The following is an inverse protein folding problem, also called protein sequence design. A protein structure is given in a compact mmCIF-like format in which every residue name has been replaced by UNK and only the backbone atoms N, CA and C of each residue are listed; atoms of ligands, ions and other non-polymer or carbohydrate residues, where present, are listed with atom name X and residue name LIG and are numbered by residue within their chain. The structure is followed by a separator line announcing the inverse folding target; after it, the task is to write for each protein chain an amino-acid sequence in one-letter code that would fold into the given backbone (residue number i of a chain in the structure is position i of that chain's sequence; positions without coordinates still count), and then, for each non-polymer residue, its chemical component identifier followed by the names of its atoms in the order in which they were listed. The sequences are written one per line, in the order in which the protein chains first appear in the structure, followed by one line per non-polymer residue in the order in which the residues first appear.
data_IF_177840967744
#
_entry.id   IF_177840967744
#
_cell.length_a   1.000
_cell.length_b   1.000
_cell.length_c   1.000
_cell.angle_alpha   90.00
_cell.angle_beta   90.00
_cell.angle_gamma   90.00
#
_symmetry.space_group_name_H-M   'P 1'
#
loop_
_entity.id
_entity.type
_entity.pdbx_description
1 polymer ?
#
# COMPACT_ATOMS: atom_id res chain seq x y z
N UNK A 1 18.22 -6.58 -17.05
CA UNK A 1 17.61 -6.05 -15.26
C UNK A 1 16.62 -5.35 -15.39
N UNK A 2 15.31 -5.04 -14.81
CA UNK A 2 14.46 -4.38 -14.80
C UNK A 2 14.69 -3.04 -14.18
N UNK A 3 14.56 -1.67 -14.50
CA UNK A 3 14.58 -0.49 -13.82
C UNK A 3 13.59 -0.50 -13.13
N UNK A 4 14.05 0.00 -11.64
CA UNK A 4 13.26 0.38 -10.68
C UNK A 4 12.76 1.40 -10.80
N UNK A 5 11.15 0.78 -11.00
CA UNK A 5 10.13 2.02 -11.28
C UNK A 5 10.02 2.77 -9.92
N UNK A 6 9.72 3.85 -9.72
CA UNK A 6 9.35 4.56 -8.93
C UNK A 6 7.80 5.22 -8.69
N UNK A 7 7.85 4.89 -7.41
CA UNK A 7 6.06 4.78 -7.23
C UNK A 7 5.59 6.34 -7.10
N UNK A 8 5.36 7.55 -7.74
CA UNK A 8 4.71 8.55 -7.74
C UNK A 8 3.17 8.24 -6.83
N UNK A 9 2.23 9.55 -6.94
CA UNK A 9 1.09 9.50 -6.43
C UNK A 9 0.33 9.06 -6.96
N UNK A 10 0.29 8.73 -8.39
CA UNK A 10 -0.97 8.37 -9.73
C UNK A 10 -0.73 6.85 -9.67
N UNK A 11 0.77 6.28 -9.87
CA UNK A 11 1.11 4.86 -9.75
C UNK A 11 0.85 4.53 -8.24
N UNK A 12 0.83 5.27 -7.12
CA UNK A 12 0.30 4.34 -5.69
C UNK A 12 -1.13 4.21 -6.20
N UNK A 13 -2.02 5.58 -6.26
CA UNK A 13 -3.43 5.46 -6.64
C UNK A 13 -3.73 4.33 -7.39
N UNK A 14 -2.94 4.15 -8.53
CA UNK A 14 -3.54 2.89 -9.69
C UNK A 14 -3.58 1.79 -8.41
N UNK A 15 -2.44 1.65 -8.42
CA UNK A 15 -2.20 0.10 -7.55
C UNK A 15 -3.06 -0.20 -6.84
N UNK A 16 -3.32 1.12 -6.02
CA UNK A 16 -4.40 0.61 -4.70
C UNK A 16 -5.80 -0.11 -5.39
N UNK A 17 -6.15 1.23 -6.52
CA UNK A 17 -7.25 0.93 -7.37
C UNK A 17 -7.58 -0.83 -7.74
N UNK A 18 -6.44 -1.36 -8.34
CA UNK A 18 -5.89 -2.61 -8.38
C UNK A 18 -6.05 -3.40 -7.46
N UNK A 19 -5.26 -3.22 -6.47
CA UNK A 19 -5.33 -4.06 -5.10
C UNK A 19 -7.06 -4.39 -4.44
N UNK A 20 -7.75 -3.33 -4.80
CA UNK A 20 -8.88 -3.05 -4.08
C UNK A 20 -9.86 -4.39 -5.13
N UNK A 21 -9.68 -4.48 -6.22
CA UNK A 21 -10.52 -5.00 -6.68
C UNK A 21 -9.64 -6.64 -7.10
N UNK A 22 -8.82 -6.35 -6.63
CA UNK A 22 -8.50 -7.81 -6.23
C UNK A 22 -9.19 -8.65 -5.67
N UNK A 23 -8.75 -7.74 -4.25
CA UNK A 23 -9.44 -8.08 -3.07
C UNK A 23 -11.27 -8.19 -3.35
N UNK A 24 -11.70 -7.48 -3.85
CA UNK A 24 -13.39 -8.01 -3.89
C UNK A 24 -13.33 -8.97 -4.54
N UNK A 25 -12.59 -9.81 -5.68
CA UNK A 25 -12.80 -10.90 -6.40
C UNK A 25 -12.93 -12.22 -5.37
N UNK A 26 -12.18 -11.78 -4.42
CA UNK A 26 -11.90 -12.78 -3.40
C UNK A 26 -13.21 -12.47 -2.02
N UNK A 27 -14.07 -11.81 -2.00
CA UNK A 27 -14.92 -11.71 -0.79
C UNK A 27 -14.30 -10.80 0.45
N UNK A 28 -13.03 -10.45 0.22
CA UNK A 28 -12.47 -9.60 1.46
C UNK A 28 -12.24 -8.37 1.37
N UNK A 29 -12.34 -7.75 2.88
CA UNK A 29 -12.05 -6.19 2.80
C UNK A 29 -10.52 -5.99 3.40
N UNK A 30 -10.01 -5.66 2.75
CA UNK A 30 -8.47 -5.07 3.41
C UNK A 30 -8.54 -3.68 3.76
N UNK A 31 -7.76 -3.10 5.23
CA UNK A 31 -7.18 -2.42 5.35
C UNK A 31 -5.51 -2.19 5.54
N UNK A 32 -4.86 -1.11 5.49
CA UNK A 32 -3.40 -0.90 5.24
C UNK A 32 -2.78 0.05 5.77
N UNK A 33 -2.44 0.34 6.29
CA UNK A 33 -1.09 2.00 7.12
C UNK A 33 -0.39 1.37 6.81
N UNK A 34 0.53 2.98 6.03
CA UNK A 34 1.15 3.14 4.92
C UNK A 34 2.10 4.09 6.22
N UNK A 35 3.33 3.56 6.21
CA UNK A 35 4.67 4.71 6.73
C UNK A 35 5.49 5.28 6.00
N UNK A 36 6.24 6.09 6.46
CA UNK A 36 7.64 6.22 5.96
C UNK A 36 7.95 7.13 4.51
N UNK A 37 8.17 6.93 3.35
CA UNK A 37 8.54 7.21 2.66
C UNK A 37 6.92 7.50 1.28
N UNK A 38 6.10 6.41 1.08
CA UNK A 38 4.95 6.54 0.32
C UNK A 38 4.49 7.17 1.40
N UNK A 39 3.76 7.48 2.57
CA UNK A 39 3.66 7.97 3.20
C UNK A 39 3.78 9.84 3.36
N UNK A 40 4.83 10.37 3.01
CA UNK A 40 5.22 11.69 2.14
C UNK A 40 4.75 11.71 1.06
N UNK A 41 5.08 10.75 0.11
CA UNK A 41 4.27 11.21 -1.07
C UNK A 41 2.81 11.45 -1.09
N UNK A 42 2.13 10.51 -0.52
CA UNK A 42 0.30 10.44 -0.42
C UNK A 42 0.33 11.81 0.41
N UNK A 43 0.46 12.29 1.42
CA UNK A 43 0.05 13.40 2.30
C UNK A 43 0.81 14.82 2.23
N UNK A 44 1.80 14.64 1.92
CA UNK A 44 2.67 16.00 2.12
C UNK A 44 3.39 16.76 0.70
N UNK A 45 2.93 15.24 -0.32
CA UNK A 45 3.42 15.79 -2.02
C UNK A 45 4.97 16.66 -1.38
N UNK A 46 5.86 16.13 -0.34
CA UNK A 46 7.18 16.61 -0.24
C UNK A 46 8.39 15.73 -0.19
N UNK A 47 7.89 14.64 -1.54
CA UNK A 47 8.72 13.75 -2.19
C UNK A 47 7.71 13.21 -3.31
N UNK A 48 8.75 13.57 -4.78
CA UNK A 48 8.19 13.13 -6.10
C UNK A 48 7.56 11.65 -5.68
N UNK A 49 8.13 10.70 -5.76
CA UNK A 49 8.40 9.06 -5.66
C UNK A 49 8.96 8.20 -4.40
N UNK A 50 8.13 7.00 -4.34
CA UNK A 50 8.73 6.08 -3.30
C UNK A 50 9.16 4.84 -4.05
N UNK A 51 10.04 4.23 -3.48
CA UNK A 51 10.36 2.62 -4.15
C UNK A 51 9.36 1.92 -3.56
N UNK A 52 8.68 1.99 -2.85
CA UNK A 52 8.33 0.90 -1.57
C UNK A 52 7.16 1.91 -1.23
N UNK A 53 6.19 0.74 -0.60
CA UNK A 53 5.18 0.83 0.52
C UNK A 53 5.34 0.40 1.71
N UNK A 54 5.82 0.88 2.58
CA UNK A 54 6.02 -0.24 4.08
C UNK A 54 4.95 0.18 4.34
N UNK A 55 4.20 -0.99 5.08
CA UNK A 55 3.28 -1.19 5.47
C UNK A 55 2.90 -1.69 6.55
N UNK A 56 1.22 -1.90 7.28
CA UNK A 56 0.61 -2.47 8.30
C UNK A 56 -0.41 -2.94 7.83
N UNK A 57 -0.79 -4.09 7.22
CA UNK A 57 -2.47 -4.15 6.74
C UNK A 57 -2.77 -5.64 7.35
N UNK A 58 -4.28 -6.00 6.87
CA UNK A 58 -4.70 -6.84 7.62
C UNK A 58 -6.11 -7.07 6.45
N UNK A 59 -6.36 -8.29 5.85
CA UNK A 59 -5.67 -9.72 6.35
C UNK A 59 -4.56 -10.09 5.86
N UNK A 60 -3.40 -10.48 6.19
CA UNK A 60 -1.57 -10.26 5.56
C UNK A 60 -2.23 -10.85 4.18
N UNK A 61 -2.46 -11.98 4.69
CA UNK A 61 -2.42 -13.39 3.39
C UNK A 61 -2.85 -12.89 1.80
N UNK A 62 -4.27 -12.73 1.87
CA UNK A 62 -4.61 -11.62 0.95
C UNK A 62 -4.54 -11.11 0.97
N UNK A 63 -3.92 -9.93 1.21
CA UNK A 63 -3.60 -8.38 0.78
C UNK A 63 -2.19 -8.91 -0.32
N UNK A 64 -1.18 -9.60 0.40
CA UNK A 64 0.10 -10.10 -0.41
C UNK A 64 0.01 -10.62 -1.55
N UNK A 65 -1.03 -11.51 -1.47
CA UNK A 65 -1.43 -12.65 -2.50
C UNK A 65 -1.89 -11.39 -4.01
N UNK A 66 -2.75 -10.40 -3.62
CA UNK A 66 -3.32 -9.45 -4.55
C UNK A 66 -2.69 -8.51 -5.05
N UNK A 67 -1.34 -8.03 -4.07
CA UNK A 67 -0.82 -7.13 -4.26
C UNK A 67 0.49 -7.85 -4.88
N UNK A 68 0.88 -8.89 -5.12
CA UNK A 68 1.79 -9.74 -6.04
C UNK A 68 1.45 -9.63 -7.30
N UNK A 69 -0.47 -9.82 -7.55
CA UNK A 69 -0.65 -9.70 -8.90
C UNK A 69 -0.64 -8.50 -9.26
N UNK A 70 -0.78 -7.57 -8.50
CA UNK A 70 -0.59 -6.10 -8.67
C UNK A 70 0.54 -5.81 -9.57
N UNK A 71 1.42 -6.16 -8.80
CA UNK A 71 2.78 -6.39 -9.30
C UNK A 71 2.81 -6.64 -10.29
N UNK A 72 2.88 -7.92 -11.24
CA UNK A 72 3.31 -8.53 -12.25
C UNK A 72 2.24 -7.64 -12.94
N UNK A 73 0.64 -7.14 -13.02
CA UNK A 73 0.22 -6.42 -14.13
C UNK A 73 0.77 -5.07 -14.30
N UNK A 74 0.95 -4.71 -13.33
CA UNK A 74 1.82 -3.50 -13.17
C UNK A 74 3.37 -3.03 -13.71
N UNK A 75 4.28 -4.68 -13.80
CA UNK A 75 5.34 -4.64 -14.00
C UNK A 75 6.09 -3.72 -12.89
N UNK A 76 5.45 -3.94 -11.88
CA UNK A 76 6.44 -3.37 -10.24
C UNK A 76 7.19 -4.03 -9.52
N UNK A 77 8.27 -4.08 -8.97
CA UNK A 77 8.86 -4.98 -8.02
C UNK A 77 7.91 -5.87 -6.98
N UNK A 78 7.94 -6.98 -6.77
CA UNK A 78 7.38 -7.92 -5.59
C UNK A 78 7.05 -7.13 -4.31
N UNK A 79 8.21 -6.49 -3.61
CA UNK A 79 8.01 -5.37 -2.71
C UNK A 79 7.51 -4.37 -3.08
N UNK A 80 7.08 -4.15 -3.49
CA UNK A 80 6.06 -2.51 -4.06
C UNK A 80 5.39 -2.52 -2.78
N UNK A 81 4.99 -3.16 -2.16
CA UNK A 81 4.24 -3.30 -0.94
C UNK A 81 4.51 -4.30 -0.20
N UNK A 82 4.97 -3.88 1.16
CA UNK A 82 5.71 -5.04 2.12
C UNK A 82 5.29 -4.56 3.81
N UNK A 83 5.89 -5.29 4.59
CA UNK A 83 4.97 -5.51 5.99
C UNK A 83 6.34 -5.19 6.95
N UNK A 84 7.58 -4.41 6.28
CA UNK A 84 8.47 -4.11 6.71
C UNK A 84 8.27 -3.15 7.96
N UNK A 85 7.40 -2.18 8.14
CA UNK A 85 6.86 -1.46 9.16
C UNK A 85 6.19 -2.22 10.04
N UNK A 86 5.80 -3.55 10.36
CA UNK A 86 5.54 -3.99 11.34
C UNK A 86 6.09 -4.43 12.94
N UNK A 87 7.23 -3.68 12.10
CA UNK A 87 8.39 -4.00 13.18
C UNK A 87 8.83 -3.09 14.29
N UNK A 88 7.86 -1.93 13.50
CA UNK A 88 8.43 -0.50 14.21
C UNK A 88 7.09 0.17 15.25
N UNK A 89 5.77 -0.86 14.52
CA UNK A 89 5.04 -0.40 15.12
C UNK A 89 4.23 -1.16 16.40
N UNK A 90 4.43 -0.29 17.35
CA UNK A 90 3.91 -0.80 18.58
C UNK A 90 2.26 -0.89 18.64
N UNK A 91 1.40 -1.88 17.96
CA UNK A 91 -0.21 -1.89 18.55
C UNK A 91 -0.97 -1.17 18.51
N UNK A 92 -0.53 0.06 17.91
CA UNK A 92 -1.64 1.07 17.59
C UNK A 92 -2.18 1.12 15.84
N UNK A 93 -2.62 0.20 15.19
CA UNK A 93 -3.50 0.22 14.27
C UNK A 93 -4.74 0.88 14.56
N UNK A 94 -5.17 2.09 14.00
CA UNK A 94 -6.36 2.44 14.74
C UNK A 94 -6.33 4.10 14.85
N UNK A 95 -5.11 4.85 14.65
CA UNK A 95 -5.38 6.30 14.14
C UNK A 95 -4.69 6.97 13.08
N UNK A 96 -5.40 6.70 11.57
CA UNK A 96 -4.56 7.08 10.77
C UNK A 96 -5.46 7.81 9.54
N UNK A 97 -4.83 9.01 8.78
CA UNK A 97 -5.46 9.88 7.96
C UNK A 97 -6.12 9.24 6.61
N UNK A 98 -7.18 8.68 6.76
CA UNK A 98 -7.33 8.14 5.30
C UNK A 98 -6.93 8.66 4.21
N UNK A 99 -6.14 8.28 3.33
CA UNK A 99 -5.88 8.86 1.91
C UNK A 99 -5.89 7.48 0.70
N UNK A 100 -6.60 6.75 0.73
CA UNK A 100 -7.42 6.18 -0.42
C UNK A 100 -8.59 5.22 0.38
N UNK A 101 -9.83 5.52 -0.17
CA UNK A 101 -11.13 4.82 0.27
C UNK A 101 -12.24 3.65 -0.85
N UNK A 102 -11.85 2.78 -0.57
CA UNK A 102 -13.17 1.73 -1.44
C UNK A 102 -13.35 0.90 -0.45
N UNK A 103 -15.05 0.36 -1.34
CA UNK A 103 -15.40 -0.80 -0.80
C UNK A 103 -15.23 -2.26 0.22
N UNK A 104 -13.71 -2.31 -0.81
CA UNK A 104 -12.88 -3.36 -0.15
C UNK A 104 -11.48 -3.05 -0.30
N UNK A 105 -11.00 -2.19 0.34
CA UNK A 105 -9.93 -1.81 0.76
C UNK A 105 -10.34 0.20 1.33
N UNK A 106 -9.46 -0.18 2.41
CA UNK A 106 -9.06 1.77 2.78
C UNK A 106 -7.55 0.93 2.99
N UNK A 107 -6.84 2.46 2.86
CA UNK A 107 -5.50 3.09 2.86
C UNK A 107 -5.40 4.21 4.19
N UNK A 108 -4.66 4.21 4.95
CA UNK A 108 -4.22 5.34 6.30
C UNK A 108 -2.90 5.53 5.64
N UNK A 109 -2.59 6.89 6.01
CA UNK A 109 -1.53 6.84 6.75
C UNK A 109 -1.32 7.00 8.24
N UNK A 110 -0.67 6.21 8.85
CA UNK A 110 -0.27 6.13 10.43
C UNK A 110 1.12 6.86 10.99
N UNK A 111 0.94 8.24 12.11
CA UNK A 111 2.14 8.44 12.41
C UNK A 111 2.98 7.65 13.55
N UNK A 112 4.35 7.12 13.11
CA UNK A 112 5.23 6.66 14.18
C UNK A 112 5.37 7.42 15.31
#
# INVERSE_FOLDING_TARGET
MMTERLLDQKILRRAFELLALRLKRRGVVGEIHIFGGAAMVLAFNSREATRDVDAVFAPDTHVLEAAHEVAVEMRLPKSWLNNQASSYVSGVAGRGTPVFDHPNLRVMITPT
#
